data_IF_087705716425
#
_entry.id   IF_087705716425
#
_cell.length_a   1.000
_cell.length_b   1.000
_cell.length_c   1.000
_cell.angle_alpha   90.00
_cell.angle_beta   90.00
_cell.angle_gamma   90.00
#
_symmetry.space_group_name_H-M   'P 1'
#
loop_
_entity.id
_entity.type
_entity.pdbx_description
1 polymer ?
#
# COMPACT_ATOMS: atom_id res chain seq x y z
N UNK A 1 27.81 -12.03 8.61
CA UNK A 1 26.56 -10.97 8.92
C UNK A 1 26.86 -9.98 7.79
N UNK A 2 26.15 -10.21 6.76
CA UNK A 2 25.67 -9.04 5.23
C UNK A 2 25.24 -7.95 5.80
N UNK A 3 26.01 -6.38 4.80
CA UNK A 3 25.52 -5.44 5.06
C UNK A 3 24.76 -4.89 3.98
N UNK A 4 23.62 -4.46 4.14
CA UNK A 4 22.71 -3.96 2.79
C UNK A 4 22.02 -3.16 3.12
N UNK A 5 22.94 -2.07 2.15
CA UNK A 5 22.89 -0.35 2.16
C UNK A 5 21.05 -0.10 1.48
N UNK A 6 20.37 0.19 2.22
CA UNK A 6 19.28 0.60 2.11
C UNK A 6 19.12 2.31 1.25
N UNK A 7 19.36 2.29 0.16
CA UNK A 7 19.37 3.56 -0.54
C UNK A 7 18.09 4.17 -0.68
N UNK A 8 17.85 5.01 -0.24
CA UNK A 8 16.53 6.06 0.13
C UNK A 8 16.27 7.38 -0.11
N UNK A 9 15.31 7.58 -1.59
CA UNK A 9 14.76 9.15 -2.12
C UNK A 9 13.84 9.72 -0.90
N UNK A 10 14.36 10.23 0.38
CA UNK A 10 13.51 10.73 0.98
C UNK A 10 13.06 9.69 2.15
N UNK A 11 11.77 10.11 2.21
CA UNK A 11 10.90 8.96 3.95
C UNK A 11 11.11 7.30 3.66
N UNK A 12 11.53 7.35 4.80
CA UNK A 12 11.30 6.02 4.84
C UNK A 12 10.13 5.16 5.38
N UNK A 13 9.67 4.79 3.96
CA UNK A 13 8.09 4.05 3.74
C UNK A 13 8.06 2.92 4.83
N UNK A 14 7.25 1.96 5.27
CA UNK A 14 7.15 0.92 5.84
C UNK A 14 7.69 -0.04 5.80
N UNK A 15 7.66 -0.61 4.28
CA UNK A 15 8.50 -1.71 3.94
C UNK A 15 9.79 -1.41 4.27
N UNK A 16 10.59 -0.67 3.93
CA UNK A 16 12.24 -0.51 4.28
C UNK A 16 12.11 0.11 5.72
N UNK A 17 11.08 0.21 6.53
CA UNK A 17 11.41 0.51 8.16
C UNK A 17 11.40 -1.19 9.06
N UNK A 18 10.66 -1.99 8.17
CA UNK A 18 10.05 -3.41 8.60
C UNK A 18 11.59 -3.68 8.60
N UNK A 19 12.56 -3.79 7.20
CA UNK A 19 13.81 -4.20 6.81
C UNK A 19 14.72 -3.30 7.25
N UNK A 20 14.79 -2.70 8.50
CA UNK A 20 15.76 -1.95 8.99
C UNK A 20 15.38 -2.53 10.77
N UNK A 21 14.11 -2.74 10.99
CA UNK A 21 13.27 -2.90 12.73
C UNK A 21 14.13 -4.89 12.48
N UNK A 22 13.55 -5.30 11.57
CA UNK A 22 13.21 -6.89 11.33
C UNK A 22 13.95 -7.38 10.46
N UNK A 23 14.83 -7.03 10.01
CA UNK A 23 15.90 -7.88 8.86
C UNK A 23 16.03 -9.44 8.05
N UNK A 24 15.89 -9.94 7.14
CA UNK A 24 16.43 -11.02 7.63
C UNK A 24 17.41 -11.86 8.04
N UNK A 25 17.46 -13.09 8.05
CA UNK A 25 18.73 -13.51 9.04
C UNK A 25 20.43 -13.89 8.06
N UNK A 26 21.20 -13.38 8.91
CA UNK A 26 22.17 -13.13 8.18
C UNK A 26 22.72 -11.80 7.42
N UNK A 27 21.78 -10.97 7.16
CA UNK A 27 21.70 -9.18 6.66
C UNK A 27 21.58 -8.17 7.98
N UNK A 28 22.16 -7.68 7.91
CA UNK A 28 22.07 -6.07 8.49
C UNK A 28 22.01 -5.01 7.59
N UNK A 29 21.16 -4.55 7.82
CA UNK A 29 20.41 -2.69 7.02
C UNK A 29 21.04 -1.44 7.52
N UNK A 30 21.68 -1.09 6.99
CA UNK A 30 22.02 0.34 7.05
C UNK A 30 21.56 1.62 6.35
N UNK A 31 21.08 2.74 6.88
CA UNK A 31 20.78 3.67 6.01
C UNK A 31 21.50 5.35 6.25
N UNK A 32 21.72 5.76 5.51
CA UNK A 32 21.90 7.44 5.87
C UNK A 32 21.04 8.42 6.37
N UNK A 33 20.08 8.29 6.36
CA UNK A 33 18.61 8.62 6.19
C UNK A 33 18.26 9.25 7.86
N UNK A 34 18.60 8.98 8.73
CA UNK A 34 18.37 9.89 10.21
C UNK A 34 17.75 11.08 10.40
N UNK A 35 18.53 11.92 9.65
CA UNK A 35 18.55 13.35 9.31
C UNK A 35 17.61 13.92 8.37
N UNK A 36 17.16 13.21 7.41
CA UNK A 36 15.92 13.53 6.72
C UNK A 36 14.63 13.03 6.99
N UNK A 37 14.51 12.19 7.90
CA UNK A 37 13.08 11.37 8.48
C UNK A 37 12.66 13.13 9.32
N UNK A 38 13.65 13.68 10.15
CA UNK A 38 13.24 14.96 10.67
C UNK A 38 12.69 16.27 9.67
N UNK A 39 13.31 16.30 8.70
CA UNK A 39 12.95 17.47 7.72
C UNK A 39 11.81 16.75 6.98
N UNK A 40 11.88 15.10 6.59
CA UNK A 40 10.37 15.26 5.78
C UNK A 40 9.44 14.97 6.94
N UNK A 41 9.07 14.88 8.10
CA UNK A 41 8.00 15.52 8.90
C UNK A 41 7.67 16.87 8.98
N UNK A 42 8.58 17.50 9.06
CA UNK A 42 8.65 19.15 9.02
C UNK A 42 7.72 19.02 7.45
N UNK A 43 8.04 18.88 6.21
CA UNK A 43 7.94 19.30 4.99
C UNK A 43 5.96 18.51 5.09
N UNK A 44 5.88 17.14 5.44
CA UNK A 44 4.82 17.18 4.83
C UNK A 44 3.08 17.71 5.32
N UNK A 45 3.20 18.68 5.60
CA UNK A 45 2.60 19.80 5.89
C UNK A 45 2.58 20.78 5.16
N UNK A 46 3.66 20.77 4.10
CA UNK A 46 3.89 22.06 3.11
C UNK A 46 3.40 21.75 1.79
N UNK A 47 1.90 21.87 1.92
CA UNK A 47 1.34 21.64 0.08
C UNK A 47 2.26 22.41 -0.99
N UNK A 48 2.70 23.67 -0.58
CA UNK A 48 3.82 23.61 -1.66
C UNK A 48 4.96 23.17 -2.75
N UNK A 49 5.61 22.18 -1.80
CA UNK A 49 6.50 21.72 -1.78
C UNK A 49 5.76 20.05 -2.50
N UNK A 50 4.75 19.86 -2.33
CA UNK A 50 4.14 18.70 -3.00
C UNK A 50 3.70 19.09 -4.28
N UNK A 51 3.06 20.14 -4.79
CA UNK A 51 2.29 20.86 -6.14
C UNK A 51 3.75 20.97 -6.75
N UNK A 52 4.58 21.72 -6.04
CA UNK A 52 6.10 21.83 -6.97
C UNK A 52 6.69 20.62 -7.37
N UNK A 53 6.85 19.66 -6.17
CA UNK A 53 7.37 18.04 -7.09
C UNK A 53 6.64 17.19 -7.82
N UNK A 54 5.39 17.39 -8.39
CA UNK A 54 4.02 16.94 -8.78
C UNK A 54 4.54 17.69 -10.04
N UNK A 55 4.82 19.30 -10.20
CA UNK A 55 4.84 20.20 -11.65
C UNK A 55 6.50 19.01 -12.14
N UNK A 56 7.08 19.40 -11.25
CA UNK A 56 8.52 18.72 -11.84
C UNK A 56 8.64 17.42 -12.21
N UNK A 57 8.23 16.37 -11.73
CA UNK A 57 7.75 15.50 -12.27
C UNK A 57 7.13 15.04 -13.41
N UNK A 58 5.99 16.08 -14.24
CA UNK A 58 5.64 16.40 -15.03
C UNK A 58 6.70 16.62 -16.51
N UNK A 59 7.28 17.39 -15.97
CA UNK A 59 8.59 18.08 -16.80
C UNK A 59 9.89 16.70 -17.16
N UNK A 60 9.87 15.96 -15.99
CA UNK A 60 10.51 15.45 -16.07
C UNK A 60 10.81 14.57 -14.85
N UNK A 61 11.25 12.69 -15.11
CA UNK A 61 10.62 11.35 -13.63
C UNK A 61 11.54 12.26 -13.06
N UNK A 62 11.57 12.74 -11.62
CA UNK A 62 12.75 12.70 -10.36
C UNK A 62 12.88 11.39 -10.34
N UNK A 63 12.81 10.26 -9.83
CA UNK A 63 13.33 8.95 -9.55
C UNK A 63 14.35 9.11 -10.69
N UNK A 64 14.13 9.40 -12.44
CA UNK A 64 15.34 8.76 -13.09
C UNK A 64 16.58 10.09 -13.48
N UNK A 65 15.77 11.38 -13.18
CA UNK A 65 16.90 12.94 -12.92
C UNK A 65 17.56 12.39 -11.51
N UNK A 66 16.83 11.82 -10.27
CA UNK A 66 17.96 11.80 -9.03
C UNK A 66 18.75 10.23 -9.61
N UNK A 67 18.57 9.16 -10.37
CA UNK A 67 19.65 8.24 -10.91
C UNK A 67 20.50 8.91 -11.77
N UNK A 68 19.99 9.90 -12.29
CA UNK A 68 21.61 10.60 -12.95
C UNK A 68 22.46 11.62 -12.59
N UNK A 69 21.70 12.42 -11.44
CA UNK A 69 21.98 13.59 -10.65
C UNK A 69 22.82 13.59 -9.84
N UNK A 70 23.50 14.71 -9.64
CA UNK A 70 24.29 14.71 -8.17
C UNK A 70 24.14 14.25 -6.87
N UNK A 71 22.93 14.49 -6.63
CA UNK A 71 22.38 13.91 -5.11
C UNK A 71 22.59 12.57 -5.21
N UNK A 72 22.81 11.43 -6.18
CA UNK A 72 23.41 10.02 -6.14
C UNK A 72 24.61 9.69 -5.75
N UNK A 73 25.82 10.76 -6.37
CA UNK A 73 27.25 10.94 -5.71
C UNK A 73 27.28 10.60 -4.24
N UNK A 74 25.94 10.19 -3.55
CA UNK A 74 26.32 9.45 -2.05
C UNK A 74 26.97 7.63 -2.24
N UNK A 75 28.35 7.40 -2.76
CA UNK A 75 28.01 5.93 -2.43
C UNK A 75 28.13 5.22 -1.40
N UNK A 76 27.63 3.74 -1.22
CA UNK A 76 27.22 3.38 0.05
C UNK A 76 28.35 3.45 0.87
N UNK A 77 27.81 3.31 2.32
CA UNK A 77 29.38 2.97 2.89
C UNK A 77 30.64 1.82 2.81
N UNK A 78 31.42 1.90 3.30
CA UNK A 78 32.74 1.32 3.15
C UNK A 78 31.67 0.07 3.57
N UNK A 79 32.35 -1.11 3.46
CA UNK A 79 31.95 -2.14 3.70
C UNK A 79 30.55 -2.55 3.43
N UNK A 80 29.49 -2.12 2.52
CA UNK A 80 28.62 -2.52 2.03
C UNK A 80 28.39 -3.58 0.83
N UNK A 81 27.72 -4.58 1.39
CA UNK A 81 28.10 -5.82 0.51
C UNK A 81 26.94 -5.84 -0.59
N UNK A 82 25.70 -5.30 -0.68
CA UNK A 82 24.82 -4.78 -1.56
C UNK A 82 23.91 -3.69 -1.34
N UNK A 83 23.21 -3.21 -2.39
CA UNK A 83 22.80 -1.91 -2.40
C UNK A 83 20.73 -2.72 -2.42
N UNK A 84 19.93 -2.08 -1.42
CA UNK A 84 18.73 -2.17 -1.83
C UNK A 84 17.75 -0.97 -1.80
N UNK A 85 16.99 -0.78 -3.41
CA UNK A 85 16.72 0.49 -3.32
C UNK A 85 15.20 -0.12 -3.39
N UNK A 86 13.97 1.08 -3.11
CA UNK A 86 13.09 1.31 -2.76
C UNK A 86 12.02 2.18 -4.06
N UNK A 87 12.15 2.04 -5.67
CA UNK A 87 11.63 2.50 -6.36
C UNK A 87 13.20 2.95 -7.34
N UNK A 88 13.98 3.91 -6.70
CA UNK A 88 14.76 4.21 -7.65
C UNK A 88 15.94 3.23 -8.31
N UNK A 89 16.17 3.71 -9.70
CA UNK A 89 17.05 2.97 -10.39
C UNK A 89 18.44 3.10 -9.91
N UNK A 90 19.48 2.24 -10.20
CA UNK A 90 20.64 2.27 -9.35
C UNK A 90 21.89 2.20 -10.86
N UNK A 91 22.52 3.22 -11.59
CA UNK A 91 23.37 3.04 -12.68
C UNK A 91 24.99 2.97 -12.30
N UNK A 92 25.11 2.77 -10.75
CA UNK A 92 26.83 2.55 -10.31
C UNK A 92 26.59 1.13 -10.51
N UNK A 93 28.20 1.04 -10.80
CA UNK A 93 29.04 -0.40 -10.87
C UNK A 93 28.87 -1.20 -9.04
N UNK A 94 27.90 -1.31 -8.74
CA UNK A 94 27.57 -1.92 -7.42
C UNK A 94 26.65 -3.16 -7.67
N UNK A 95 26.63 -3.88 -7.10
CA UNK A 95 25.51 -4.95 -6.81
C UNK A 95 24.48 -4.34 -6.04
N UNK A 96 23.23 -4.57 -6.23
CA UNK A 96 21.62 -3.77 -5.98
C UNK A 96 20.69 -4.65 -6.27
N UNK A 97 19.72 -4.42 -5.35
CA UNK A 97 18.25 -4.88 -5.72
C UNK A 97 17.40 -3.95 -5.24
N UNK A 98 15.93 -4.30 -6.38
CA UNK A 98 15.43 -2.83 -6.27
C UNK A 98 13.67 -4.10 -5.85
N UNK A 99 13.10 -3.22 -5.17
CA UNK A 99 11.69 -2.96 -4.91
C UNK A 99 10.53 -2.40 -5.66
N UNK A 100 9.80 -3.59 -5.93
CA UNK A 100 8.87 -2.83 -6.73
C UNK A 100 7.31 -3.06 -6.41
N UNK A 101 6.78 -1.98 -6.30
CA UNK A 101 5.34 -2.12 -6.49
C UNK A 101 4.31 -1.86 -7.69
N UNK A 102 4.96 -1.60 -8.61
CA UNK A 102 4.31 -0.88 -9.99
C UNK A 102 5.38 -0.37 -11.07
N UNK A 103 5.17 -0.81 -12.72
CA UNK A 103 6.46 -0.84 -12.95
C UNK A 103 6.36 0.88 -13.37
N UNK A 104 5.46 1.48 -13.62
CA UNK A 104 5.13 3.13 -13.94
C UNK A 104 5.95 4.06 -12.53
N UNK A 105 6.44 3.26 -11.06
CA UNK A 105 7.11 3.93 -9.99
C UNK A 105 8.60 4.23 -10.53
N UNK A 106 9.18 3.44 -11.34
CA UNK A 106 10.42 3.97 -12.10
C UNK A 106 10.62 5.39 -13.19
N UNK A 107 9.06 5.38 -13.59
CA UNK A 107 9.19 6.61 -14.16
C UNK A 107 8.33 7.44 -13.58
N UNK A 108 7.98 8.20 -12.08
CA UNK A 108 7.99 8.91 -11.16
C UNK A 108 6.09 8.98 -11.38
N UNK A 109 5.67 7.03 -11.58
CA UNK A 109 3.80 7.19 -11.50
C UNK A 109 2.88 7.70 -12.80
N UNK A 110 3.71 8.27 -14.16
CA UNK A 110 3.30 8.10 -15.37
C UNK A 110 3.86 7.41 -16.46
N UNK A 111 2.72 6.48 -17.01
CA UNK A 111 2.80 5.84 -18.23
C UNK A 111 3.60 6.42 -19.46
N UNK A 112 3.41 7.65 -19.44
CA UNK A 112 4.27 8.42 -20.83
C UNK A 112 5.34 8.19 -20.53
N UNK A 113 5.66 9.08 -19.50
CA UNK A 113 7.00 9.07 -19.04
C UNK A 113 7.95 7.55 -19.02
N UNK A 114 7.26 6.44 -18.65
CA UNK A 114 7.71 4.60 -18.47
C UNK A 114 7.80 4.86 -20.33
N UNK A 115 6.82 4.34 -21.36
CA UNK A 115 7.22 4.74 -22.84
C UNK A 115 8.67 5.53 -22.79
N UNK A 116 8.71 6.75 -22.78
CA UNK A 116 9.78 7.53 -23.32
C UNK A 116 10.69 7.27 -22.80
N UNK A 117 11.24 6.92 -21.08
CA UNK A 117 12.40 5.84 -20.81
C UNK A 117 12.35 5.01 -21.01
N UNK A 118 11.19 3.65 -21.66
CA UNK A 118 11.28 2.40 -21.69
C UNK A 118 13.01 1.81 -21.30
N UNK A 119 13.80 1.84 -22.62
CA UNK A 119 15.09 1.41 -22.90
C UNK A 119 16.20 2.04 -21.68
N UNK A 120 15.72 3.03 -21.33
CA UNK A 120 16.81 3.31 -19.63
C UNK A 120 16.35 2.60 -18.94
N UNK A 121 15.21 2.23 -18.74
CA UNK A 121 14.52 1.34 -17.31
C UNK A 121 15.56 0.15 -17.63
N UNK A 122 14.70 -0.51 -19.00
CA UNK A 122 15.10 -1.57 -19.26
C UNK A 122 16.86 -2.49 -19.08
N UNK A 123 17.05 -1.13 -19.68
CA UNK A 123 19.14 -1.23 -19.32
C UNK A 123 19.30 -1.58 -18.06
N UNK A 124 18.60 -0.57 -17.24
CA UNK A 124 19.02 -0.82 -15.69
C UNK A 124 18.52 -2.32 -15.24
N UNK A 125 17.55 -2.85 -15.42
CA UNK A 125 16.82 -3.68 -14.62
C UNK A 125 17.55 -4.82 -15.34
N UNK A 126 17.78 -4.92 -16.54
CA UNK A 126 19.21 -5.58 -17.19
C UNK A 126 20.22 -5.88 -17.12
N UNK A 127 20.66 -4.65 -16.62
CA UNK A 127 22.03 -4.56 -16.19
C UNK A 127 23.10 -6.01 -15.25
N UNK A 128 24.31 -6.32 -15.24
CA UNK A 128 24.70 -6.70 -14.49
C UNK A 128 24.62 -6.79 -13.01
N UNK A 129 24.79 -5.46 -13.09
CA UNK A 129 24.89 -4.80 -11.50
C UNK A 129 23.74 -5.08 -10.52
N UNK A 130 22.12 -4.78 -11.47
CA UNK A 130 21.27 -5.27 -10.93
C UNK A 130 20.85 -6.97 -10.85
N UNK A 131 21.29 -7.25 -9.53
CA UNK A 131 21.14 -8.60 -9.12
C UNK A 131 19.70 -9.19 -8.43
N UNK A 132 18.61 -8.70 -8.34
CA UNK A 132 17.44 -9.03 -7.88
C UNK A 132 16.30 -7.80 -8.31
N UNK A 133 14.98 -8.64 -8.43
CA UNK A 133 13.90 -7.42 -8.40
C UNK A 133 12.91 -8.14 -7.62
N UNK A 134 12.82 -7.19 -6.42
CA UNK A 134 11.72 -7.67 -5.52
C UNK A 134 10.20 -7.19 -5.34
N UNK A 135 9.55 -8.03 -6.53
CA UNK A 135 7.90 -7.39 -6.87
C UNK A 135 7.32 -7.70 -5.53
N UNK A 136 6.68 -6.70 -5.32
CA UNK A 136 5.57 -6.42 -3.90
C UNK A 136 4.09 -7.29 -3.80
N UNK A 137 3.90 -8.08 -5.40
CA UNK A 137 2.67 -8.77 -5.68
C UNK A 137 2.70 -9.37 -6.96
N UNK A 138 2.06 -10.36 -7.14
CA UNK A 138 1.79 -10.86 -8.61
C UNK A 138 1.23 -9.21 -9.57
N UNK A 139 0.43 -8.47 -8.91
CA UNK A 139 0.25 -7.75 -9.98
C UNK A 139 1.72 -6.73 -10.32
N UNK A 140 2.43 -6.29 -9.25
CA UNK A 140 3.39 -5.68 -9.48
C UNK A 140 4.19 -6.20 -10.55
N UNK A 141 4.40 -7.87 -10.54
CA UNK A 141 5.24 -8.36 -11.76
C UNK A 141 4.66 -8.66 -13.00
N UNK A 142 3.15 -8.54 -12.86
CA UNK A 142 2.33 -8.12 -14.04
C UNK A 142 3.08 -7.27 -14.87
N UNK A 143 2.46 -6.04 -14.13
CA UNK A 143 2.74 -4.56 -14.49
C UNK A 143 4.20 -4.77 -15.21
N UNK A 144 5.56 -4.97 -14.44
CA UNK A 144 6.49 -5.13 -15.33
C UNK A 144 6.72 -5.95 -16.81
N UNK A 145 6.10 -6.73 -16.74
CA UNK A 145 6.29 -7.90 -17.69
C UNK A 145 5.32 -7.48 -18.84
N UNK A 146 4.08 -6.19 -18.85
CA UNK A 146 3.42 -6.16 -19.71
C UNK A 146 3.88 -4.85 -20.22
N UNK A 147 4.99 -4.24 -19.50
CA UNK A 147 5.15 -2.81 -20.50
C UNK A 147 6.61 -2.76 -20.88
N UNK A 148 7.33 -3.37 -19.92
CA UNK A 148 8.93 -3.58 -20.73
C UNK A 148 9.46 -5.36 -20.83
N UNK A 149 10.19 -4.83 -21.93
CA UNK A 149 10.60 -6.09 -22.44
C UNK A 149 11.37 -7.19 -21.17
N UNK A 150 11.01 -8.34 -21.04
CA UNK A 150 11.68 -8.77 -19.74
C UNK A 150 12.34 -9.59 -19.98
N UNK A 151 13.09 -9.89 -21.50
CA UNK A 151 14.37 -10.48 -21.37
C UNK A 151 15.41 -10.88 -20.91
N UNK A 152 15.93 -9.66 -20.66
CA UNK A 152 16.81 -9.32 -19.95
C UNK A 152 17.10 -9.65 -18.43
N UNK A 153 15.71 -9.36 -17.52
CA UNK A 153 15.47 -9.06 -15.88
C UNK A 153 14.24 -9.69 -15.14
N UNK A 154 13.55 -10.37 -16.27
CA UNK A 154 12.56 -11.88 -16.11
C UNK A 154 13.04 -12.95 -14.70
N UNK A 155 13.96 -13.10 -14.91
CA UNK A 155 14.47 -14.15 -14.15
C UNK A 155 15.23 -13.80 -12.60
N UNK A 156 15.31 -12.08 -12.72
CA UNK A 156 15.99 -11.18 -11.54
C UNK A 156 14.47 -11.23 -10.48
N UNK A 157 13.49 -11.75 -11.15
CA UNK A 157 12.21 -10.89 -10.57
C UNK A 157 11.58 -12.00 -9.44
N UNK A 158 11.38 -11.48 -8.43
CA UNK A 158 11.25 -12.28 -7.03
C UNK A 158 9.62 -11.80 -6.54
N UNK A 159 9.01 -12.93 -6.33
CA UNK A 159 7.48 -11.80 -6.08
C UNK A 159 7.42 -12.28 -4.37
N UNK A 160 7.56 -11.18 -3.14
CA UNK A 160 7.57 -11.00 -2.00
C UNK A 160 6.78 -9.92 -1.16
N UNK A 161 5.41 -10.91 -1.23
CA UNK A 161 4.51 -9.91 -0.45
C UNK A 161 5.33 -8.66 0.93
N UNK A 162 4.60 -7.34 1.18
CA UNK A 162 4.90 -7.08 2.46
C UNK A 162 4.66 -7.94 3.47
N UNK A 163 4.77 -7.56 4.57
CA UNK A 163 4.39 -8.10 5.93
C UNK A 163 3.82 -7.53 6.72
N UNK A 164 2.46 -8.02 7.70
CA UNK A 164 1.46 -7.57 8.41
C UNK A 164 2.64 -7.11 9.56
N UNK A 165 2.20 -6.71 10.64
CA UNK A 165 3.27 -6.52 11.99
C UNK A 165 1.81 -6.94 12.98
N UNK A 166 2.20 -7.79 13.25
CA UNK A 166 1.38 -8.75 14.61
C UNK A 166 1.20 -7.69 15.78
N UNK A 167 -0.29 -7.84 16.12
CA UNK A 167 -0.77 -6.84 16.99
C UNK A 167 -0.56 -7.54 18.71
N UNK A 168 0.10 -7.38 19.64
CA UNK A 168 -0.45 -7.42 21.15
C UNK A 168 -2.15 -6.81 21.83
N UNK A 169 -3.10 -7.50 20.90
CA UNK A 169 -4.65 -6.89 21.96
C UNK A 169 -5.17 -8.17 22.15
N UNK A 170 -6.02 -8.38 23.06
CA UNK A 170 -7.29 -8.88 23.29
C UNK A 170 -8.69 -8.29 22.50
N UNK A 171 -9.15 -9.16 21.21
CA UNK A 171 -10.42 -8.01 20.87
C UNK A 171 -11.51 -8.78 21.98
N UNK A 172 -12.35 -7.43 22.21
CA UNK A 172 -12.92 -7.29 23.01
C UNK A 172 -14.35 -8.32 22.55
N UNK A 173 -14.60 -9.29 23.50
CA UNK A 173 -15.99 -10.28 23.16
C UNK A 173 -16.99 -9.21 22.11
N UNK A 174 -17.88 -10.47 21.45
CA UNK A 174 -18.60 -9.94 21.13
C UNK A 174 -20.21 -9.24 22.12
N UNK A 175 -20.19 -7.70 22.49
CA UNK A 175 -21.10 -7.31 23.56
C UNK A 175 -22.54 -7.55 22.75
N UNK A 176 -23.23 -8.44 23.11
CA UNK A 176 -24.14 -8.20 22.71
C UNK A 176 -25.34 -6.62 22.93
N UNK A 177 -25.68 -5.52 21.94
CA UNK A 177 -26.42 -4.71 22.19
C UNK A 177 -25.41 -3.32 21.81
N UNK A 178 -23.79 -3.47 21.02
CA UNK A 178 -22.95 -2.72 20.91
C UNK A 178 -23.34 -2.36 19.19
N UNK A 179 -23.73 -1.30 18.40
CA UNK A 179 -23.55 -0.97 17.24
C UNK A 179 -21.94 -1.98 16.79
N UNK A 180 -22.11 -2.69 15.38
CA UNK A 180 -21.10 -3.12 14.58
C UNK A 180 -20.17 -2.41 13.87
N UNK A 181 -19.41 -1.80 13.93
CA UNK A 181 -18.60 -0.48 13.85
C UNK A 181 -17.35 -1.29 12.38
N UNK A 182 -17.87 -0.53 11.41
CA UNK A 182 -16.93 0.02 10.11
C UNK A 182 -15.95 0.66 10.09
N UNK A 183 -14.58 0.97 9.73
CA UNK A 183 -13.29 1.17 9.56
C UNK A 183 -12.93 1.73 8.08
N UNK A 184 -12.82 2.51 7.62
CA UNK A 184 -12.38 3.22 6.43
C UNK A 184 -11.39 3.98 6.65
N UNK A 185 -10.02 4.00 5.83
CA UNK A 185 -9.04 5.05 6.18
C UNK A 185 -8.07 5.38 5.05
N UNK A 186 -7.99 6.34 4.95
CA UNK A 186 -7.41 6.91 4.26
C UNK A 186 -6.18 7.78 4.47
N UNK A 187 -5.39 8.54 3.19
CA UNK A 187 -4.22 9.27 3.82
C UNK A 187 -4.98 10.74 4.18
N UNK A 188 -4.94 11.72 5.42
CA UNK A 188 -5.39 12.64 5.83
C UNK A 188 -4.24 14.17 4.70
N UNK A 189 -3.44 13.72 4.09
CA UNK A 189 -2.54 14.59 3.72
C UNK A 189 -2.00 14.31 2.07
N UNK A 190 -2.70 13.51 1.58
CA UNK A 190 -2.33 13.17 0.13
C UNK A 190 -3.61 13.42 -0.60
N UNK A 191 -3.67 15.05 -1.43
CA UNK A 191 -4.73 15.12 -1.72
C UNK A 191 -5.46 13.68 -3.10
N UNK A 192 -6.66 14.03 -3.00
CA UNK A 192 -7.58 13.03 -4.02
C UNK A 192 -7.48 11.25 -3.81
N UNK A 193 -6.53 11.34 -1.84
CA UNK A 193 -6.70 10.09 -1.63
C UNK A 193 -8.00 9.34 -1.11
N UNK A 194 -8.67 10.05 -0.58
CA UNK A 194 -9.87 9.76 -0.47
C UNK A 194 -10.82 8.76 -1.40
N UNK A 195 -10.99 9.80 -2.14
CA UNK A 195 -11.59 9.14 -3.70
C UNK A 195 -10.97 8.21 -4.63
N UNK A 196 -9.41 7.95 -4.43
CA UNK A 196 -8.80 6.69 -4.58
C UNK A 196 -9.23 5.60 -3.94
N UNK A 197 -9.12 5.38 -2.44
CA UNK A 197 -9.44 4.84 -1.87
C UNK A 197 -10.98 4.29 -1.87
N UNK A 198 -11.54 4.91 -2.49
CA UNK A 198 -13.13 4.53 -2.68
C UNK A 198 -13.89 4.96 -1.62
N UNK A 199 -13.91 6.23 -0.82
CA UNK A 199 -14.28 6.92 -0.02
C UNK A 199 -15.58 7.37 -0.49
N UNK A 200 -15.79 7.58 -1.74
CA UNK A 200 -17.12 7.73 -2.25
C UNK A 200 -18.46 6.47 -2.08
N UNK A 201 -18.26 5.48 -3.07
CA UNK A 201 -18.62 3.93 -2.71
C UNK A 201 -18.68 3.60 -1.01
N UNK A 202 -17.51 4.27 0.08
CA UNK A 202 -18.22 3.95 1.47
C UNK A 202 -19.15 4.89 2.19
N UNK A 203 -19.65 6.00 1.72
CA UNK A 203 -20.11 6.69 2.43
C UNK A 203 -21.94 6.58 1.09
N UNK A 204 -21.97 6.16 0.21
CA UNK A 204 -22.93 5.60 -0.35
C UNK A 204 -23.38 4.72 -0.28
N UNK A 205 -22.31 3.35 0.14
CA UNK A 205 -22.32 2.03 0.46
C UNK A 205 -23.34 1.87 2.14
N UNK A 206 -23.02 2.63 2.94
CA UNK A 206 -22.92 3.00 4.02
C UNK A 206 -24.45 3.98 4.16
N UNK A 207 -25.31 4.67 3.76
CA UNK A 207 -26.43 5.22 3.57
C UNK A 207 -27.23 3.69 3.08
N UNK A 208 -27.18 3.01 2.55
CA UNK A 208 -27.81 1.91 1.60
C UNK A 208 -27.64 0.91 3.19
N UNK A 209 -26.48 0.58 3.48
CA UNK A 209 -26.22 -0.66 4.39
C UNK A 209 -27.32 -0.32 5.96
N UNK A 210 -27.25 0.84 6.44
CA UNK A 210 -28.16 1.68 7.74
C UNK A 210 -29.16 1.61 7.27
N UNK A 211 -30.07 1.39 6.05
CA UNK A 211 -31.13 1.43 6.11
C UNK A 211 -31.88 0.18 6.44
N UNK A 212 -31.16 -1.02 6.23
CA UNK A 212 -30.90 -2.57 6.42
C UNK A 212 -30.17 -3.39 7.40
N UNK A 213 -29.50 -2.86 8.10
CA UNK A 213 -28.32 -2.85 9.07
C UNK A 213 -28.27 -1.71 9.97
N UNK A 214 -29.54 -1.06 11.07
CA UNK A 214 -29.64 0.16 11.68
C UNK A 214 -28.49 0.22 12.92
N UNK A 215 -27.78 -0.83 13.31
CA UNK A 215 -27.10 -1.08 14.12
C UNK A 215 -25.26 -1.07 13.43
N UNK A 216 -25.07 -0.38 12.03
CA UNK A 216 -23.75 -0.21 11.91
C UNK A 216 -23.70 0.99 11.93
N UNK A 217 -22.49 1.14 12.27
CA UNK A 217 -21.77 2.23 12.73
C UNK A 217 -20.15 2.08 11.59
N UNK A 218 -20.27 3.85 10.69
CA UNK A 218 -19.02 3.81 9.93
C UNK A 218 -18.02 5.19 10.35
N UNK A 219 -17.09 4.35 10.58
CA UNK A 219 -15.56 5.85 10.87
C UNK A 219 -14.73 5.84 9.69
N UNK A 220 -15.15 7.12 9.33
CA UNK A 220 -14.68 7.70 7.99
C UNK A 220 -13.41 8.23 8.61
N UNK A 221 -11.85 7.60 8.30
CA UNK A 221 -10.60 8.34 8.66
C UNK A 221 -9.81 8.90 7.49
N UNK A 222 -10.27 10.16 7.20
CA UNK A 222 -9.40 11.01 5.79
C UNK A 222 -9.65 11.91 5.87
N UNK A 223 -8.97 12.66 4.75
CA UNK A 223 -8.90 13.68 3.99
C UNK A 223 -10.46 13.56 3.47
N UNK A 224 -11.58 14.06 3.99
CA UNK A 224 -13.05 14.40 3.24
C UNK A 224 -13.15 16.03 2.63
N UNK A 225 -13.36 15.87 1.51
CA UNK A 225 -13.69 17.08 0.93
C UNK A 225 -15.01 17.90 1.51
N UNK A 226 -14.80 18.85 1.89
CA UNK A 226 -15.66 19.47 2.54
C UNK A 226 -17.39 19.77 2.10
N UNK A 227 -17.19 19.97 0.51
CA UNK A 227 -18.76 19.75 -0.03
C UNK A 227 -18.93 18.04 0.38
N UNK A 228 -18.07 17.40 0.28
CA UNK A 228 -18.59 15.63 0.45
C UNK A 228 -19.33 15.92 2.15
N UNK A 229 -18.70 16.24 2.90
CA UNK A 229 -18.99 15.56 4.18
C UNK A 229 -20.21 16.96 4.49
N UNK A 230 -20.59 17.98 4.14
CA UNK A 230 -21.65 18.67 4.39
C UNK A 230 -22.96 18.00 4.01
N UNK A 231 -22.26 17.09 2.85
CA UNK A 231 -23.59 16.38 2.36
C UNK A 231 -24.03 15.19 3.40
N UNK A 232 -23.35 14.57 4.20
CA UNK A 232 -23.70 13.21 4.97
C UNK A 232 -23.57 14.22 6.61
N UNK A 233 -23.27 15.55 6.61
CA UNK A 233 -23.65 16.19 8.26
C UNK A 233 -25.30 15.88 8.53
N UNK A 234 -24.73 15.15 10.31
CA UNK A 234 -25.82 14.53 11.07
C UNK A 234 -26.12 12.83 10.44
N UNK A 235 -25.27 12.79 9.50
CA UNK A 235 -26.07 11.00 8.89
C UNK A 235 -25.63 9.88 10.06
N UNK A 236 -26.92 9.15 10.93
CA UNK A 236 -27.08 8.67 12.10
C UNK A 236 -25.74 7.42 11.43
N UNK A 237 -25.22 7.17 12.88
CA UNK A 237 -23.72 6.19 12.82
C UNK A 237 -23.03 6.60 11.35
N UNK A 238 -22.68 7.45 10.88
CA UNK A 238 -21.46 8.26 10.55
C UNK A 238 -20.96 9.13 11.72
N UNK A 239 -19.35 8.53 11.38
CA UNK A 239 -18.46 9.34 12.02
C UNK A 239 -17.29 10.09 11.23
N UNK A 240 -16.85 11.00 10.91
CA UNK A 240 -15.76 11.61 10.44
C UNK A 240 -14.43 11.78 11.25
N UNK A 241 -13.14 11.47 10.94
CA UNK A 241 -12.05 11.87 11.42
C UNK A 241 -10.86 12.57 10.50
N UNK A 242 -11.23 13.82 10.75
CA UNK A 242 -10.31 14.49 9.27
C UNK A 242 -8.70 14.88 9.80
N UNK A 243 -8.70 15.38 10.89
CA UNK A 243 -7.69 15.20 11.37
C UNK A 243 -6.54 14.65 11.28
N UNK A 244 -4.89 14.56 11.75
CA UNK A 244 -4.01 13.98 11.91
C UNK A 244 -4.35 13.00 13.06
N UNK A 245 -3.69 11.88 13.09
CA UNK A 245 -3.97 11.67 14.15
C UNK A 245 -2.53 10.75 15.04
N UNK A 246 -2.86 10.69 15.86
CA UNK A 246 -1.07 9.60 16.57
C UNK A 246 -1.16 8.09 16.20
N UNK A 247 0.05 7.82 16.20
CA UNK A 247 -0.34 5.87 16.07
C UNK A 247 -1.43 5.78 17.43
N UNK A 248 -0.80 6.27 18.45
CA UNK A 248 -1.86 5.09 19.33
C UNK A 248 -3.37 5.61 19.07
N UNK A 249 -3.74 6.68 18.63
CA UNK A 249 -4.91 6.83 18.16
C UNK A 249 -5.35 6.08 17.09
N UNK A 250 -4.83 5.65 16.28
CA UNK A 250 -4.93 4.89 14.90
C UNK A 250 -5.02 3.60 15.42
N UNK A 251 -4.51 3.13 16.39
CA UNK A 251 -4.49 1.99 16.42
C UNK A 251 -5.78 1.48 17.44
N UNK A 252 -6.43 2.88 18.17
CA UNK A 252 -7.46 2.18 18.89
C UNK A 252 -8.94 2.60 18.25
N UNK A 253 -8.64 3.03 17.22
CA UNK A 253 -9.49 3.22 15.49
C UNK A 253 -9.66 1.79 15.35
N UNK A 254 -8.61 1.24 14.77
CA UNK A 254 -8.74 -0.41 14.53
C UNK A 254 -9.28 -1.38 15.32
N UNK A 255 -8.76 -1.66 16.83
CA UNK A 255 -9.40 -1.85 17.45
C UNK A 255 -10.09 -1.77 18.02
N UNK A 256 -11.16 -0.64 17.90
CA UNK A 256 -12.79 -0.53 17.98
C UNK A 256 -13.41 -0.96 16.91
N UNK A 257 -12.92 -1.04 15.62
CA UNK A 257 -13.40 -1.36 14.69
C UNK A 257 -13.98 -2.70 14.58
N UNK A 258 -15.23 -3.58 14.05
CA UNK A 258 -15.38 -4.83 13.65
C UNK A 258 -15.37 -5.40 12.29
N UNK A 259 -15.04 -4.40 11.50
CA UNK A 259 -14.98 -4.65 9.60
C UNK A 259 -14.41 -3.42 9.24
N UNK A 260 -13.35 -3.58 8.87
CA UNK A 260 -12.62 -3.08 7.62
C UNK A 260 -13.11 -2.77 5.90
N UNK A 261 -13.38 -1.53 5.90
CA UNK A 261 -13.84 -1.59 4.09
C UNK A 261 -12.36 -0.63 3.40
N UNK A 262 -12.16 -1.16 2.13
CA UNK A 262 -11.15 -0.94 1.15
C UNK A 262 -11.25 -0.94 -0.11
N UNK A 263 -12.65 -0.35 -0.27
CA UNK A 263 -13.09 -0.02 -1.48
C UNK A 263 -12.28 0.52 -2.80
N UNK A 264 -10.64 0.82 -2.69
CA UNK A 264 -9.85 1.08 -3.57
C UNK A 264 -9.76 0.80 -4.76
N UNK A 265 -9.74 2.16 -6.02
CA UNK A 265 -9.21 2.55 -7.31
C UNK A 265 -8.01 2.62 -7.68
N UNK A 266 -6.80 2.61 -6.46
CA UNK A 266 -5.57 2.41 -6.80
C UNK A 266 -5.04 1.33 -5.42
N UNK A 267 -3.13 1.90 -6.23
CA UNK A 267 -2.31 0.65 -5.26
C UNK A 267 -2.63 0.83 -4.00
N UNK A 268 -1.98 0.12 -3.52
CA UNK A 268 -1.19 0.18 -1.97
C UNK A 268 -2.06 -1.17 -0.77
N UNK A 269 -1.50 -2.33 -0.37
CA UNK A 269 -2.11 -2.94 0.48
C UNK A 269 -1.75 -2.89 1.89
N UNK A 270 -0.79 -2.28 2.46
CA UNK A 270 -0.26 -2.06 3.31
C UNK A 270 -1.33 -1.80 4.80
N UNK A 271 -2.25 -1.10 4.26
CA UNK A 271 -3.51 -1.05 5.00
C UNK A 271 -4.24 -1.93 5.09
N UNK A 272 -4.44 -2.83 4.02
CA UNK A 272 -4.97 -3.76 4.25
C UNK A 272 -4.61 -5.28 5.67
N UNK A 273 -3.18 -5.27 5.39
CA UNK A 273 -2.31 -6.03 6.00
C UNK A 273 -2.34 -5.52 7.93
N UNK A 274 -2.53 -4.17 7.72
CA UNK A 274 -2.61 -3.64 9.12
C UNK A 274 -3.64 -3.99 9.73
N UNK A 275 -4.86 -3.91 9.19
CA UNK A 275 -6.72 -4.09 9.20
C UNK A 275 -6.15 -5.59 9.89
N UNK A 276 -6.06 -6.56 9.04
CA UNK A 276 -5.92 -7.70 9.36
C UNK A 276 -5.13 -8.44 10.44
N UNK A 277 -3.79 -6.82 11.25
CA UNK A 277 -3.23 -7.81 11.85
C UNK A 277 -3.93 -7.13 13.44
N UNK A 278 -5.42 -6.71 13.28
CA UNK A 278 -6.21 -6.56 14.33
C UNK A 278 -7.69 -7.32 14.37
N UNK A 279 -7.14 -8.86 13.65
CA UNK A 279 -8.52 -9.19 13.12
C UNK A 279 -9.31 -8.71 12.91
N UNK A 280 -9.25 -7.84 11.93
CA UNK A 280 -10.46 -7.45 10.87
C UNK A 280 -10.70 -8.01 9.73
N UNK A 281 -12.32 -8.90 9.55
CA UNK A 281 -12.23 -9.20 8.23
C UNK A 281 -12.45 -8.00 7.43
N UNK A 282 -11.65 -8.13 6.03
CA UNK A 282 -11.33 -6.91 5.50
C UNK A 282 -12.90 -7.34 3.95
N UNK A 283 -13.30 -5.95 3.49
CA UNK A 283 -14.32 -5.86 2.57
C UNK A 283 -13.24 -5.40 2.10
N UNK A 284 -12.56 -6.14 0.63
CA UNK A 284 -11.86 -5.11 -0.37
C UNK A 284 -12.23 -4.66 -1.67
N UNK A 285 -12.03 -3.84 -2.81
CA UNK A 285 -12.27 -3.81 -4.43
C UNK A 285 -11.28 -5.07 -4.62
N UNK A 286 -12.05 -5.34 -6.22
CA UNK A 286 -11.15 -5.79 -6.86
C UNK A 286 -9.93 -5.52 -7.92
N UNK A 287 -9.45 -4.51 -7.74
CA UNK A 287 -8.43 -3.73 -7.89
C UNK A 287 -6.78 -3.93 -7.46
N UNK A 288 -6.05 -4.18 -8.78
CA UNK A 288 -4.86 -4.00 -8.58
C UNK A 288 -4.47 -5.69 -8.01
N UNK A 289 -3.99 -5.24 -6.88
CA UNK A 289 -3.22 -6.42 -6.27
C UNK A 289 -4.49 -6.41 -4.39
N UNK A 290 -4.97 -6.32 -4.55
CA UNK A 290 -6.44 -6.10 -3.38
C UNK A 290 -6.53 -7.86 -2.94
N UNK A 291 -7.09 -8.22 -4.42
CA UNK A 291 -7.45 -9.98 -4.39
C UNK A 291 -6.26 -10.83 -3.97
N UNK A 292 -4.94 -10.11 -4.07
CA UNK A 292 -3.46 -11.18 -3.36
C UNK A 292 -3.48 -11.33 -1.94
N UNK A 293 -4.03 -10.50 -1.20
CA UNK A 293 -4.13 -10.33 0.07
C UNK A 293 -5.20 -10.71 0.71
N UNK A 294 -6.55 -10.65 0.05
CA UNK A 294 -7.51 -11.19 0.50
C UNK A 294 -8.15 -12.74 0.26
N UNK A 295 -8.18 -13.64 0.62
CA UNK A 295 -9.09 -14.62 0.04
C UNK A 295 -10.35 -15.11 0.70
N UNK A 296 -11.03 -14.61 -0.36
CA UNK A 296 -13.03 -14.55 -0.50
C UNK A 296 -13.30 -15.58 0.32
N UNK A 297 -14.21 -15.66 1.49
CA UNK A 297 -14.61 -15.97 2.37
C UNK A 297 -14.05 -16.75 3.63
N UNK A 298 -12.63 -16.53 3.41
CA UNK A 298 -11.61 -16.76 4.29
C UNK A 298 -11.36 -15.75 5.26
N UNK A 299 -10.85 -15.02 4.42
CA UNK A 299 -10.06 -13.59 5.88
C UNK A 299 -10.54 -12.45 5.68
N UNK A 300 -11.89 -11.98 4.78
CA UNK A 300 -12.66 -11.27 4.32
C UNK A 300 -13.22 -11.59 3.14
N UNK A 301 -14.16 -10.23 2.31
CA UNK A 301 -14.20 -10.46 0.83
C UNK A 301 -13.52 -9.63 0.06
N UNK A 302 -13.81 -10.03 -1.36
CA UNK A 302 -13.65 -9.36 -2.61
C UNK A 302 -14.71 -8.63 -3.07
N UNK A 303 -14.98 -7.28 -3.16
CA UNK A 303 -16.16 -6.51 -3.70
C UNK A 303 -16.00 -6.39 -5.36
N UNK A 304 -16.40 -6.36 -6.06
CA UNK A 304 -15.97 -6.48 -7.61
C UNK A 304 -16.65 -4.57 -7.94
N UNK A 305 -15.90 -4.55 -8.90
CA UNK A 305 -16.58 -3.42 -9.65
C UNK A 305 -17.91 -3.93 -10.72
N UNK A 306 -18.53 -2.50 -10.87
CA UNK A 306 -19.60 -2.60 -11.54
C UNK A 306 -19.49 -2.33 -13.38
N UNK A 307 -17.87 -1.67 -13.26
CA UNK A 307 -17.53 -1.07 -14.02
C UNK A 307 -16.07 -1.09 -14.43
N UNK A 308 -15.65 -0.99 -15.48
CA UNK A 308 -13.64 -1.09 -16.08
C UNK A 308 -13.48 0.06 -15.49
N UNK A 309 -12.62 0.02 -14.67
CA UNK A 309 -11.84 1.14 -14.47
C UNK A 309 -10.21 1.40 -15.14
N UNK A 310 -9.91 2.52 -14.71
CA UNK A 310 -8.62 3.01 -15.76
C UNK A 310 -7.71 1.47 -15.20
N UNK A 311 -6.75 1.14 -16.32
CA UNK A 311 -5.70 0.46 -15.82
C UNK A 311 -4.98 0.93 -15.11
N UNK A 312 -4.08 0.16 -14.40
CA UNK A 312 -2.82 0.71 -13.34
C UNK A 312 -1.63 1.52 -13.19
N UNK A 313 -1.64 1.64 -14.27
CA UNK A 313 -0.96 2.25 -14.99
C UNK A 313 -1.49 4.06 -15.78
N UNK A 314 -2.45 4.26 -15.51
CA UNK A 314 -3.40 5.39 -15.56
C UNK A 314 -3.02 6.61 -14.75
N UNK A 315 -2.70 7.75 -15.17
CA UNK A 315 -2.26 8.60 -14.28
C UNK A 315 -3.26 9.00 -13.53
N UNK A 316 -2.60 9.55 -12.36
CA UNK A 316 -3.55 10.35 -11.10
C UNK A 316 -4.78 11.02 -11.31
N UNK A 317 -4.48 11.59 -12.00
CA UNK A 317 -5.84 12.70 -12.85
C UNK A 317 -6.58 11.91 -13.47
N UNK A 318 -6.67 10.79 -14.38
CA UNK A 318 -7.07 10.15 -15.17
C UNK A 318 -7.95 9.19 -14.02
N UNK A 319 -7.34 9.20 -13.28
CA UNK A 319 -8.10 8.04 -12.21
C UNK A 319 -9.16 8.69 -11.16
N UNK A 320 -8.74 9.87 -10.56
CA UNK A 320 -9.72 10.72 -9.99
C UNK A 320 -10.97 11.18 -11.16
N UNK A 321 -10.23 11.56 -12.18
CA UNK A 321 -11.79 11.95 -13.07
C UNK A 321 -12.74 10.72 -13.51
N UNK A 322 -12.09 9.26 -13.56
CA UNK A 322 -12.48 7.93 -13.36
C UNK A 322 -13.98 7.75 -12.15
N UNK A 323 -13.17 8.01 -10.99
CA UNK A 323 -13.59 7.62 -9.79
C UNK A 323 -14.36 9.18 -9.27
N UNK A 324 -14.67 9.88 -9.91
CA UNK A 324 -15.42 11.37 -9.67
C UNK A 324 -17.08 10.85 -9.48
N UNK A 325 -17.76 9.64 -9.64
CA UNK A 325 -18.97 8.91 -9.21
C UNK A 325 -18.73 7.62 -8.66
N UNK A 326 -19.52 7.09 -8.03
CA UNK A 326 -19.34 6.04 -6.80
C UNK A 326 -19.67 4.86 -8.17
N UNK A 327 -19.26 3.97 -7.88
CA UNK A 327 -19.50 2.66 -8.80
C UNK A 327 -20.56 2.15 -8.45
N UNK A 328 -21.82 1.69 -8.79
CA UNK A 328 -22.80 1.18 -8.15
C UNK A 328 -22.65 0.07 -7.98
N UNK A 329 -22.27 -0.44 -8.55
CA UNK A 329 -21.64 -2.17 -8.55
C UNK A 329 -21.16 -2.71 -7.24
N UNK A 330 -20.27 -1.72 -6.97
CA UNK A 330 -18.82 -1.99 -6.09
C UNK A 330 -19.58 -1.60 -4.67
N UNK A 331 -20.65 -0.42 -4.78
CA UNK A 331 -21.41 -0.06 -3.81
C UNK A 331 -22.86 -1.35 -3.12
N UNK A 332 -23.31 -2.26 -4.19
CA UNK A 332 -24.02 -2.98 -4.21
C UNK A 332 -23.10 -4.15 -3.55
N UNK A 333 -22.18 -4.29 -3.85
CA UNK A 333 -21.00 -5.58 -3.14
C UNK A 333 -20.69 -5.24 -2.13
N UNK A 334 -20.42 -4.33 -1.47
CA UNK A 334 -20.10 -3.87 -0.19
C UNK A 334 -21.42 -3.60 0.64
N UNK A 335 -22.41 -3.35 0.36
CA UNK A 335 -23.55 -3.39 0.78
C UNK A 335 -24.07 -4.66 1.34
N UNK A 336 -23.85 -6.23 0.90
CA UNK A 336 -24.31 -7.30 0.61
C UNK A 336 -23.45 -7.76 1.34
N UNK A 337 -21.69 -7.92 1.15
CA UNK A 337 -20.50 -8.74 1.70
C UNK A 337 -20.69 -8.12 3.12
N UNK A 338 -21.09 -6.96 3.38
CA UNK A 338 -20.97 -6.28 5.00
C UNK A 338 -22.16 -6.55 5.83
N UNK A 339 -23.41 -6.63 5.09
CA UNK A 339 -24.91 -7.37 5.84
C UNK A 339 -24.40 -8.39 6.29
N UNK A 340 -23.79 -9.66 5.56
CA UNK A 340 -23.52 -10.91 5.79
C UNK A 340 -22.66 -10.76 7.54
N UNK A 341 -21.75 -9.57 7.51
CA UNK A 341 -21.01 -9.96 8.46
C UNK A 341 -21.23 -9.19 9.25
N UNK A 342 -22.06 -7.99 9.02
CA UNK A 342 -23.46 -7.40 10.32
C UNK A 342 -24.15 -8.51 11.05
N UNK A 343 -24.64 -9.72 10.11
CA UNK A 343 -25.94 -10.21 10.79
C UNK A 343 -25.53 -11.39 11.45
N UNK A 344 -24.07 -11.75 10.84
CA UNK A 344 -23.57 -13.06 11.14
C UNK A 344 -22.21 -12.95 12.38
N UNK A 345 -22.00 -12.85 13.30
CA UNK A 345 -21.06 -12.68 14.04
C UNK A 345 -19.93 -13.66 14.53
N UNK A 346 -20.53 -14.80 14.29
CA UNK A 346 -19.60 -16.03 14.42
C UNK A 346 -18.74 -15.67 13.05
N UNK A 347 -19.37 -15.40 11.86
CA UNK A 347 -18.48 -15.35 10.50
C UNK A 347 -17.73 -13.98 10.74
N UNK A 348 -17.93 -13.29 11.31
CA UNK A 348 -17.14 -12.30 11.26
C UNK A 348 -16.06 -12.41 12.45
N UNK A 349 -16.35 -12.72 12.94
CA UNK A 349 -14.91 -13.27 14.20
C UNK A 349 -14.25 -14.07 13.53
N UNK A 350 -14.90 -15.37 12.78
CA UNK A 350 -14.01 -16.51 12.06
C UNK A 350 -13.08 -15.93 10.62
N UNK A 351 -13.63 -15.07 10.38
CA UNK A 351 -13.03 -14.21 8.88
C UNK A 351 -11.60 -13.55 9.55
N UNK A 352 -12.15 -12.56 10.44
CA UNK A 352 -11.02 -11.71 11.47
C UNK A 352 -9.74 -12.41 11.87
N UNK A 353 -10.56 -13.87 12.57
CA UNK A 353 -9.18 -14.77 13.37
C UNK A 353 -8.39 -15.50 12.09
N UNK A 354 -9.07 -15.62 11.09
CA UNK A 354 -7.97 -16.13 9.85
C UNK A 354 -7.17 -15.03 9.12
N UNK A 355 -7.78 -14.19 9.23
CA UNK A 355 -7.38 -12.72 8.44
C UNK A 355 -5.98 -12.56 9.85
N UNK A 356 -5.69 -12.44 10.72
CA UNK A 356 -4.95 -11.90 11.85
C UNK A 356 -4.23 -13.19 11.44
N UNK A 357 -4.28 -14.88 11.55
CA UNK A 357 -3.62 -15.85 11.48
C UNK A 357 -2.49 -15.69 10.39
N UNK A 358 -3.17 -15.03 9.06
CA UNK A 358 -2.07 -15.11 7.64
C UNK A 358 -1.08 -13.99 7.99
N UNK A 359 -1.26 -12.85 9.01
CA UNK A 359 -0.01 -11.82 9.08
C UNK A 359 0.80 -12.68 10.58
N UNK A 360 0.25 -13.59 11.57
CA UNK A 360 1.22 -13.67 12.50
C UNK A 360 1.79 -15.11 11.97
N UNK A 361 1.20 -15.80 11.22
CA UNK A 361 1.98 -17.29 11.16
C UNK A 361 2.02 -17.40 9.45
N UNK A 362 0.66 -16.96 8.96
CA UNK A 362 0.83 -17.62 7.14
C UNK A 362 1.24 -16.37 6.60
N UNK A 363 1.09 -16.25 4.82
CA UNK A 363 1.70 -15.94 3.94
C UNK A 363 2.36 -14.38 4.04
N UNK A 364 1.66 -13.62 5.31
CA UNK A 364 2.18 -11.80 5.20
C UNK A 364 2.87 -12.11 6.65
N UNK A 365 2.98 -13.20 7.42
CA UNK A 365 3.79 -12.80 8.35
C UNK A 365 5.37 -12.49 8.24
N UNK A 366 5.90 -11.85 9.39
CA UNK A 366 7.27 -11.34 9.24
C UNK A 366 8.79 -12.52 8.76
N UNK A 367 8.11 -13.77 9.24
CA UNK A 367 9.04 -15.21 8.83
C UNK A 367 8.81 -15.30 7.45
N UNK A 368 7.86 -15.32 7.09
CA UNK A 368 7.94 -15.82 5.48
C UNK A 368 8.30 -14.98 4.67
N UNK A 369 8.18 -13.51 4.77
CA UNK A 369 8.62 -12.58 4.15
C UNK A 369 10.51 -12.54 4.33
N UNK A 370 10.66 -12.70 5.37
CA UNK A 370 12.17 -12.31 5.53
C UNK A 370 12.69 -13.74 5.32
N UNK A 371 12.45 -14.79 5.09
CA UNK A 371 12.82 -15.84 4.42
C UNK A 371 13.11 -15.87 3.02
N UNK A 372 12.17 -15.58 2.47
CA UNK A 372 11.78 -15.13 0.71
C UNK A 372 13.17 -14.18 0.45
N UNK A 373 13.03 -12.78 0.78
CA UNK A 373 13.78 -11.92 0.92
C UNK A 373 15.46 -12.45 1.19
N UNK A 374 15.65 -13.09 2.31
CA UNK A 374 17.03 -13.58 2.32
C UNK A 374 17.50 -14.64 1.05
N UNK A 375 16.93 -15.55 0.50
CA UNK A 375 16.86 -15.93 -0.56
C UNK A 375 17.23 -15.34 -1.43
N UNK A 376 16.46 -14.44 -1.72
CA UNK A 376 16.97 -13.05 -3.03
C UNK A 376 18.31 -12.29 -2.90
N UNK A 377 18.55 -11.89 -1.63
CA UNK A 377 19.86 -11.12 -1.58
C UNK A 377 21.05 -12.15 -1.21
N UNK A 378 20.95 -13.76 -1.14
CA UNK A 378 21.85 -14.58 -0.70
C UNK A 378 21.89 -14.58 -2.29
N UNK A 379 21.15 -14.97 -3.47
CA UNK A 379 21.25 -15.13 -4.63
C UNK A 379 22.24 -13.87 -5.62
N UNK A 380 21.48 -12.40 -4.75
CA UNK A 380 21.89 -11.45 -5.43
C UNK A 380 23.56 -11.60 -5.00
N UNK A 381 24.15 -12.03 -3.89
CA UNK A 381 25.36 -11.89 -3.04
C UNK A 381 26.36 -13.11 -4.23
N UNK A 382 25.62 -14.11 -4.55
CA UNK A 382 26.67 -15.17 -5.23
C UNK A 382 26.46 -14.98 -6.56
N UNK A 383 25.69 -14.24 -7.42
CA UNK A 383 25.74 -13.81 -8.65
C UNK A 383 27.13 -12.47 -9.17
#
# INVERSE_FOLDING_TARGET
MKTVYADLLGRVGFRVRQLLEHPPEGFRFVSRTQWADRLSDRAIGNDFLWRWRHRLNRLAPLNLAAAYGPLRFKRPPAGADLTYSESPLIFRREPWVVGVEVAIQFAGYDHRHLERYRRVVEAALGSRHCRGIVCWSEAARRSLLERLSGEKFAEKISVVHPAGTPKRFARPGSSNGRPVRILFVSSVVTPGGFEQKGGREALEAFVWLRRICPQAELIVRSDVPESLRSCYEGAPGLKFVTQPVTRAELDRLYQSADIFWYPAHSLSSVVVLEAMSYALPVVASDYYDNPEYIEDGRTGFVARHGRALPSWDTSPREVLEAVREPDPGLVGELVEKTRLLVEQPALRRRLGAAAREEVEHGRFSLAVKNRKLQAVFERALAA
#
